data_IF_011367679498
#
_entry.id   IF_011367679498
#
_cell.length_a   1.000
_cell.length_b   1.000
_cell.length_c   1.000
_cell.angle_alpha   90.00
_cell.angle_beta   90.00
_cell.angle_gamma   90.00
#
_symmetry.space_group_name_H-M   'P 1'
#
loop_
_entity.id
_entity.type
_entity.pdbx_description
1 polymer ?
#
# COMPACT_ATOMS: atom_id res chain seq x y z
N UNK A 1 -10.04 -17.58 -2.14
CA UNK A 1 -10.01 -16.94 -1.20
C UNK A 1 -9.18 -15.44 -1.98
N UNK A 2 -10.03 -14.69 -2.06
CA UNK A 2 -9.78 -13.47 -2.50
C UNK A 2 -10.11 -11.97 -1.37
N UNK A 3 -9.05 -11.09 -1.32
CA UNK A 3 -9.11 -9.85 -1.20
C UNK A 3 -10.12 -8.95 -1.80
N UNK A 4 -11.07 -8.55 -0.93
CA UNK A 4 -11.96 -7.63 -1.36
C UNK A 4 -11.75 -6.09 -1.12
N UNK A 5 -12.54 -5.51 -1.73
CA UNK A 5 -12.72 -3.99 -1.83
C UNK A 5 -13.86 -3.58 -0.46
N UNK A 6 -13.53 -3.18 0.48
CA UNK A 6 -14.52 -2.54 1.43
C UNK A 6 -15.38 -0.82 1.26
N UNK A 7 -15.86 -0.62 2.37
CA UNK A 7 -16.33 1.01 1.77
C UNK A 7 -15.14 1.56 2.41
N UNK A 8 -14.25 1.04 2.95
CA UNK A 8 -13.20 2.08 3.40
C UNK A 8 -11.99 2.29 2.48
N UNK A 9 -11.66 0.72 2.13
CA UNK A 9 -10.82 0.82 1.25
C UNK A 9 -11.38 1.68 -0.45
N UNK A 10 -12.57 2.04 -0.76
CA UNK A 10 -12.89 2.16 -1.59
C UNK A 10 -12.85 3.62 -1.71
N UNK A 11 -13.15 4.17 -0.23
CA UNK A 11 -13.22 5.79 -0.06
C UNK A 11 -11.75 5.70 -0.05
N UNK A 12 -10.70 5.45 0.27
CA UNK A 12 -9.38 5.71 0.07
C UNK A 12 -8.75 5.72 -1.03
N UNK A 13 -9.52 4.78 -2.16
CA UNK A 13 -9.16 5.23 -3.11
C UNK A 13 -9.32 6.45 -3.96
N UNK A 14 -10.63 6.51 -3.67
CA UNK A 14 -11.59 7.65 -4.16
C UNK A 14 -10.78 8.77 -3.46
N UNK A 15 -9.94 8.94 -2.38
CA UNK A 15 -9.32 10.23 -2.10
C UNK A 15 -7.72 9.93 -2.59
N UNK A 16 -7.27 8.65 -3.10
CA UNK A 16 -6.31 8.72 -4.12
C UNK A 16 -6.44 9.66 -5.30
N UNK A 17 -7.49 9.43 -5.92
CA UNK A 17 -7.58 9.82 -6.86
C UNK A 17 -7.90 11.66 -7.06
N UNK A 18 -7.90 12.11 -5.77
CA UNK A 18 -8.30 13.33 -5.70
C UNK A 18 -6.94 14.41 -5.22
N UNK A 19 -6.02 13.61 -4.44
CA UNK A 19 -5.10 13.87 -4.31
C UNK A 19 -4.09 14.59 -5.51
N UNK A 20 -3.69 13.86 -6.62
CA UNK A 20 -2.91 14.60 -7.89
C UNK A 20 -3.55 15.41 -8.25
N UNK A 21 -4.69 15.87 -8.26
CA UNK A 21 -5.45 16.81 -8.79
C UNK A 21 -5.11 17.95 -7.92
N UNK A 22 -4.98 17.95 -6.84
CA UNK A 22 -4.42 18.94 -5.37
C UNK A 22 -3.01 19.58 -5.46
N UNK A 23 -1.76 18.10 -5.77
CA UNK A 23 -0.47 18.51 -5.98
C UNK A 23 -0.20 18.90 -7.38
N UNK A 24 -1.12 18.44 -8.52
CA UNK A 24 -0.75 19.15 -9.60
C UNK A 24 -1.39 20.82 -10.14
N UNK A 25 -2.37 20.91 -9.06
CA UNK A 25 -2.91 22.29 -9.30
C UNK A 25 -1.89 23.48 -8.08
N UNK A 26 -1.33 22.70 -7.20
CA UNK A 26 -0.46 23.94 -6.56
C UNK A 26 1.18 23.90 -6.47
N UNK A 27 1.42 22.47 -7.02
CA UNK A 27 2.74 22.39 -6.95
C UNK A 27 3.46 22.68 -8.24
N UNK A 28 2.19 22.69 -9.14
CA UNK A 28 2.68 22.03 -10.44
C UNK A 28 4.04 21.58 -11.14
N UNK A 29 3.98 20.07 -10.47
CA UNK A 29 4.91 18.97 -10.36
C UNK A 29 4.09 17.87 -10.84
N UNK A 30 4.65 17.01 -11.88
CA UNK A 30 4.51 15.72 -12.36
C UNK A 30 4.23 14.23 -11.07
N UNK A 31 4.74 14.84 -10.12
CA UNK A 31 5.52 13.59 -9.44
C UNK A 31 4.52 12.61 -8.84
N UNK A 32 3.19 13.20 -8.95
CA UNK A 32 1.91 12.43 -8.41
C UNK A 32 1.52 11.53 -9.56
N UNK A 33 2.07 11.51 -10.99
CA UNK A 33 1.47 11.21 -12.01
C UNK A 33 1.89 9.36 -11.67
N UNK A 34 2.99 9.01 -11.19
CA UNK A 34 3.42 7.42 -10.81
C UNK A 34 2.54 6.93 -10.05
N UNK A 35 1.95 7.47 -9.04
CA UNK A 35 1.29 6.95 -8.43
C UNK A 35 -0.33 6.60 -8.87
N UNK A 36 -0.39 7.81 -9.51
CA UNK A 36 -1.78 7.46 -10.34
C UNK A 36 -1.96 6.97 -10.62
N UNK A 37 -0.84 6.28 -11.98
CA UNK A 37 -0.67 5.36 -12.57
C UNK A 37 -0.96 4.01 -12.13
N UNK A 38 -0.30 3.96 -11.08
CA UNK A 38 -0.23 2.83 -10.15
C UNK A 38 -1.69 2.02 -9.71
N UNK A 39 -2.04 3.24 -8.97
CA UNK A 39 -3.27 3.06 -8.52
C UNK A 39 -4.51 2.84 -9.38
N UNK A 40 -4.22 3.50 -10.81
CA UNK A 40 -5.69 3.45 -11.50
C UNK A 40 -5.08 1.99 -12.45
N UNK A 41 -3.56 1.11 -12.32
CA UNK A 41 -3.17 0.03 -12.89
C UNK A 41 -3.68 -1.02 -11.86
N UNK A 42 -4.01 -0.71 -10.46
CA UNK A 42 -4.20 -1.84 -9.85
C UNK A 42 -6.13 -1.58 -9.79
N UNK A 43 -6.46 -0.95 -10.36
CA UNK A 43 -8.04 -0.98 -10.32
C UNK A 43 -8.36 -1.44 -11.20
N UNK A 44 -7.80 -1.00 -12.59
CA UNK A 44 -8.43 -2.09 -13.95
C UNK A 44 -7.64 -3.19 -13.59
N UNK A 45 -6.04 -3.44 -13.17
CA UNK A 45 -5.57 -4.98 -13.24
C UNK A 45 -6.96 -5.97 -12.43
N UNK A 46 -7.11 -5.63 -11.08
CA UNK A 46 -7.97 -6.17 -10.37
C UNK A 46 -9.41 -6.38 -10.83
N UNK A 47 -9.73 -5.12 -11.84
CA UNK A 47 -11.18 -5.42 -12.87
C UNK A 47 -11.34 -6.33 -14.07
N UNK A 48 -10.10 -5.97 -14.73
CA UNK A 48 -10.06 -7.10 -16.17
C UNK A 48 -9.27 -8.09 -16.19
N UNK A 49 -8.37 -8.38 -14.89
CA UNK A 49 -7.27 -9.87 -14.94
C UNK A 49 -8.34 -10.61 -14.49
N UNK A 50 -8.62 -10.35 -12.92
CA UNK A 50 -9.39 -10.97 -12.03
C UNK A 50 -11.20 -11.68 -12.45
N UNK A 51 -11.44 -10.65 -13.37
CA UNK A 51 -12.90 -11.24 -13.45
C UNK A 51 -14.03 -10.92 -12.55
N UNK A 52 -13.56 -11.16 -11.66
CA UNK A 52 -14.38 -10.72 -10.10
C UNK A 52 -13.41 -9.85 -9.12
N UNK A 53 -14.46 -8.84 -8.92
CA UNK A 53 -14.35 -8.11 -7.91
C UNK A 53 -15.69 -8.29 -6.97
N UNK A 54 -14.98 -8.92 -5.91
CA UNK A 54 -15.67 -9.73 -4.90
C UNK A 54 -15.60 -8.41 -4.10
N UNK A 55 -17.04 -7.27 -3.96
CA UNK A 55 -16.70 -5.96 -2.86
C UNK A 55 -17.62 -6.51 -1.74
N UNK A 56 -17.45 -5.94 -0.98
CA UNK A 56 -18.05 -6.17 0.57
C UNK A 56 -18.52 -4.81 0.14
N UNK A 57 -20.00 -4.69 0.64
CA UNK A 57 -21.09 -3.30 0.58
C UNK A 57 -21.08 -2.86 1.45
N UNK A 58 -20.88 -3.45 2.82
CA UNK A 58 -21.00 -2.96 4.36
C UNK A 58 -20.03 -3.22 5.10
N UNK A 59 -20.09 -2.61 6.21
CA UNK A 59 -19.35 -3.15 7.29
C UNK A 59 -19.96 -3.22 8.54
N UNK A 60 -19.91 -3.99 9.07
CA UNK A 60 -20.61 -4.22 10.66
C UNK A 60 -19.48 -3.75 11.72
N UNK A 61 -20.12 -4.10 13.01
CA UNK A 61 -19.05 -3.21 14.10
C UNK A 61 -17.77 -4.08 14.69
N UNK A 62 -18.21 -5.40 14.22
CA UNK A 62 -17.41 -6.60 14.59
C UNK A 62 -16.54 -6.51 13.62
N UNK A 63 -16.62 -6.27 12.37
CA UNK A 63 -15.80 -5.97 10.76
C UNK A 63 -14.72 -5.08 10.88
N UNK A 64 -15.64 -3.99 11.38
CA UNK A 64 -14.85 -2.33 11.85
C UNK A 64 -13.35 -2.49 12.38
N UNK A 65 -14.03 -3.72 14.13
CA UNK A 65 -13.10 -3.99 14.67
C UNK A 65 -12.12 -4.42 14.41
N UNK A 66 -12.16 -5.66 13.44
CA UNK A 66 -11.14 -6.55 13.32
C UNK A 66 -10.44 -5.76 12.10
N UNK A 67 -10.93 -4.71 11.30
CA UNK A 67 -9.78 -4.05 10.25
C UNK A 67 -8.95 -3.29 11.30
N UNK A 68 -9.54 -2.50 12.26
CA UNK A 68 -8.85 -1.23 13.43
C UNK A 68 -7.45 -2.54 14.31
N UNK A 69 -7.92 -3.58 14.27
CA UNK A 69 -7.25 -4.78 15.16
C UNK A 69 -5.97 -5.00 14.09
N UNK A 70 -5.97 -5.96 12.64
CA UNK A 70 -5.32 -5.62 11.73
C UNK A 70 -4.60 -4.79 10.99
N UNK A 71 -5.20 -3.80 10.68
CA UNK A 71 -4.18 -2.30 10.76
C UNK A 71 -2.91 -2.01 11.89
N UNK A 72 -3.79 -2.02 13.17
CA UNK A 72 -2.76 -1.92 14.19
C UNK A 72 -1.77 -2.90 14.42
N UNK A 73 -1.98 -4.09 14.10
CA UNK A 73 -0.95 -5.70 14.02
C UNK A 73 -0.14 -4.83 12.88
N UNK A 74 -0.30 -4.71 11.81
CA UNK A 74 0.48 -5.00 10.66
C UNK A 74 1.57 -3.28 10.97
N UNK A 75 0.80 -2.19 11.37
CA UNK A 75 1.93 -1.04 11.55
C UNK A 75 2.99 -1.66 12.79
N UNK A 76 2.03 -2.65 13.87
CA UNK A 76 3.19 -2.59 14.80
C UNK A 76 4.31 -4.09 14.56
N UNK A 77 4.34 -4.73 13.59
CA UNK A 77 5.36 -5.58 13.01
C UNK A 77 6.16 -4.60 12.12
N UNK A 78 5.59 -3.45 11.04
CA UNK A 78 6.53 -2.81 11.00
C UNK A 78 7.52 -1.93 11.54
N UNK A 79 6.58 -1.55 12.26
CA UNK A 79 7.55 -0.63 13.15
C UNK A 79 8.59 -1.36 14.06
N UNK A 80 8.62 -2.17 14.55
CA UNK A 80 9.14 -3.38 15.47
C UNK A 80 9.98 -3.74 14.37
N UNK A 81 9.78 -3.53 13.36
CA UNK A 81 10.83 -3.79 12.42
C UNK A 81 11.84 -2.66 11.90
N UNK A 82 11.60 -1.81 12.20
CA UNK A 82 12.13 -0.20 11.87
C UNK A 82 13.54 -0.34 13.38
N UNK A 83 13.08 -0.54 14.14
CA UNK A 83 13.66 -0.66 15.36
C UNK A 83 14.69 -1.72 15.58
N UNK A 84 14.34 -2.70 14.60
CA UNK A 84 15.96 -4.00 14.14
C UNK A 84 16.86 -2.93 13.00
N UNK A 85 16.00 -2.39 12.18
CA UNK A 85 16.54 -1.75 11.14
C UNK A 85 16.92 -0.69 10.99
N UNK A 86 17.82 0.05 11.72
CA UNK A 86 18.14 1.62 11.94
C UNK A 86 17.69 2.51 10.60
N UNK A 87 16.36 2.65 10.15
CA UNK A 87 16.34 3.66 9.77
C UNK A 87 14.73 4.40 9.59
N UNK A 88 15.09 5.49 9.99
CA UNK A 88 13.61 6.14 9.85
C UNK A 88 13.51 7.99 9.02
N UNK A 89 14.09 7.65 8.28
CA UNK A 89 14.11 9.00 7.06
C UNK A 89 13.73 8.07 6.15
N UNK A 90 12.44 8.68 5.44
CA UNK A 90 12.59 9.24 4.51
C UNK A 90 13.99 9.34 3.20
N UNK A 91 14.20 8.84 2.05
CA UNK A 91 15.25 8.95 1.51
C UNK A 91 14.90 10.30 1.07
N UNK A 92 16.39 11.27 1.22
CA UNK A 92 16.36 12.28 0.97
C UNK A 92 15.90 12.18 -1.09
N UNK A 93 14.94 12.39 -1.53
CA UNK A 93 14.36 12.28 -2.59
C UNK A 93 14.14 13.92 -3.16
N UNK A 94 13.80 13.71 -4.71
CA UNK A 94 13.70 15.36 -5.43
C UNK A 94 11.94 15.85 -4.91
N UNK A 95 11.28 14.75 -4.66
CA UNK A 95 9.74 15.21 -4.01
C UNK A 95 9.61 15.51 -2.47
N UNK A 96 11.03 15.51 -1.66
CA UNK A 96 11.30 15.91 -0.27
C UNK A 96 12.13 17.46 -0.44
N UNK A 97 12.43 17.49 -1.07
CA UNK A 97 13.33 19.15 -1.70
C UNK A 97 12.28 19.77 -2.64
N UNK A 98 11.18 19.30 -2.54
CA UNK A 98 10.67 20.23 -3.56
C UNK A 98 8.91 20.20 -3.34
N UNK A 99 8.03 19.69 -2.41
CA UNK A 99 6.82 19.50 -2.01
C UNK A 99 6.91 20.49 -0.87
N UNK A 100 6.03 21.26 -0.51
CA UNK A 100 5.81 21.80 1.05
C UNK A 100 5.26 20.20 1.53
N UNK A 101 5.23 20.98 3.08
CA UNK A 101 4.91 19.60 3.59
C UNK A 101 3.47 18.81 4.01
N UNK A 102 2.38 19.70 3.30
CA UNK A 102 1.10 19.52 3.27
C UNK A 102 0.98 18.63 1.93
N UNK A 103 1.31 19.22 0.76
CA UNK A 103 1.52 18.15 -0.01
C UNK A 103 2.61 16.82 -0.01
N UNK A 104 3.43 16.81 0.79
CA UNK A 104 4.72 15.81 0.98
C UNK A 104 3.54 14.88 1.60
N UNK A 105 2.80 15.35 2.26
CA UNK A 105 2.05 14.31 3.35
C UNK A 105 1.23 13.56 2.98
N UNK A 106 0.34 14.63 2.00
CA UNK A 106 -0.51 13.94 0.50
C UNK A 106 0.22 13.27 -0.81
N UNK A 107 1.10 13.37 -0.66
CA UNK A 107 1.93 12.57 -1.72
C UNK A 107 2.36 11.21 -1.16
N UNK A 108 2.81 11.12 0.46
CA UNK A 108 3.26 9.46 0.73
C UNK A 108 1.81 9.23 0.80
N UNK A 109 1.13 9.61 1.47
CA UNK A 109 -0.73 8.89 1.69
C UNK A 109 -1.24 8.58 0.28
N UNK A 110 -0.70 9.09 -1.01
CA UNK A 110 -1.52 8.73 -1.83
C UNK A 110 -0.52 6.80 -2.58
N UNK A 111 1.33 7.74 -2.80
CA UNK A 111 1.50 6.47 -2.49
C UNK A 111 1.39 5.06 -2.08
N UNK A 112 1.22 5.22 -0.39
CA UNK A 112 0.43 3.85 0.47
C UNK A 112 -0.68 3.71 -0.48
N UNK A 113 -1.85 4.21 -0.68
CA UNK A 113 -2.87 3.97 -1.36
C UNK A 113 -2.75 3.07 -2.80
N UNK A 114 -2.21 3.48 -3.81
CA UNK A 114 -1.74 3.44 -4.70
C UNK A 114 -0.78 2.05 -4.66
N UNK A 115 -0.37 1.87 -3.65
CA UNK A 115 0.91 0.53 -3.67
C UNK A 115 -0.10 -0.26 -2.96
N UNK A 116 -1.14 -0.28 -1.83
CA UNK A 116 -1.97 -1.13 -1.65
C UNK A 116 -2.71 -1.90 -2.15
N UNK A 117 -3.26 -0.54 -3.59
CA UNK A 117 -4.03 -1.11 -4.41
C UNK A 117 -3.50 -2.15 -5.40
N UNK A 118 -2.49 -1.93 -5.72
CA UNK A 118 -1.85 -2.96 -7.04
C UNK A 118 -1.34 -4.11 -6.16
N UNK A 119 -0.52 -3.73 -5.60
CA UNK A 119 0.34 -5.22 -4.78
C UNK A 119 -0.91 -5.99 -4.47
N UNK A 120 -1.36 -5.57 -3.26
CA UNK A 120 -2.62 -6.42 -2.27
C UNK A 120 -4.11 -6.48 -3.00
N UNK A 121 -4.94 -5.60 -3.51
CA UNK A 121 -5.82 -5.61 -4.35
C UNK A 121 -5.92 -6.40 -5.72
N UNK A 122 -4.77 -6.20 -6.68
CA UNK A 122 -3.94 -6.90 -7.85
C UNK A 122 -3.47 -7.75 -7.64
N UNK A 123 -2.17 -7.61 -7.47
CA UNK A 123 -0.88 -8.35 -7.32
C UNK A 123 -1.03 -9.58 -6.42
N UNK A 124 -1.55 -9.91 -5.32
CA UNK A 124 -1.24 -10.86 -4.82
C UNK A 124 -3.01 -11.70 -4.56
N UNK A 125 -3.89 -11.16 -5.36
CA UNK A 125 -4.96 -11.77 -6.09
C UNK A 125 -4.58 -12.40 -7.18
N UNK A 126 -4.16 -11.85 -7.78
CA UNK A 126 -3.65 -12.71 -9.42
C UNK A 126 -2.93 -13.49 -8.86
N UNK A 127 -1.45 -14.10 -7.90
CA UNK A 127 -0.89 -15.26 -6.96
C UNK A 127 -2.28 -16.29 -6.77
N UNK A 128 -2.80 -15.31 -6.02
CA UNK A 128 -4.08 -16.62 -5.38
C UNK A 128 -5.14 -17.34 -6.49
N UNK A 129 -4.87 -16.92 -7.73
CA UNK A 129 -5.48 -17.34 -8.59
C UNK A 129 -4.52 -19.01 -8.81
N UNK A 130 -3.98 -19.24 -9.03
CA UNK A 130 -2.61 -19.74 -9.53
C UNK A 130 -1.61 -20.59 -8.51
N UNK A 131 -1.17 -19.95 -7.28
CA UNK A 131 -0.43 -20.17 -6.16
C UNK A 131 -1.24 -20.66 -4.99
N UNK A 132 -0.71 -22.06 -4.14
CA UNK A 132 -1.03 -21.24 -2.63
C UNK A 132 -1.00 -20.43 -1.84
N UNK A 133 -2.03 -20.01 -0.53
CA UNK A 133 -1.99 -18.69 0.30
C UNK A 133 -0.19 -18.41 0.84
N UNK A 134 0.48 -19.24 0.85
CA UNK A 134 1.76 -18.72 1.59
C UNK A 134 2.99 -18.27 0.49
N UNK A 135 2.22 -19.26 -0.74
CA UNK A 135 3.53 -18.53 -2.10
C UNK A 135 3.03 -17.17 -2.86
N UNK A 136 1.64 -17.19 -2.55
CA UNK A 136 1.09 -15.40 -3.20
C UNK A 136 1.52 -14.87 -2.15
N UNK A 137 1.11 -15.09 -0.54
CA UNK A 137 2.17 -13.95 -0.26
C UNK A 137 3.22 -13.24 -0.04
N UNK A 138 4.44 -14.52 -0.24
CA UNK A 138 6.17 -14.80 -0.32
C UNK A 138 5.92 -13.96 -1.76
N UNK A 139 5.36 -14.18 -2.77
CA UNK A 139 5.78 -13.96 -4.16
C UNK A 139 5.21 -12.44 -4.31
N UNK A 140 4.30 -11.61 -3.42
CA UNK A 140 3.91 -10.33 -3.32
C UNK A 140 4.53 -9.85 -3.16
N UNK A 141 5.28 -9.86 -1.46
CA UNK A 141 6.00 -9.51 -0.80
C UNK A 141 7.42 -8.68 -1.33
N UNK A 142 7.93 -10.46 -2.05
CA UNK A 142 9.39 -9.95 -3.03
C UNK A 142 9.01 -9.19 -4.10
N UNK A 143 7.88 -8.76 -4.57
CA UNK A 143 8.31 -8.36 -6.16
C UNK A 143 8.18 -6.35 -5.69
N UNK A 144 7.64 -6.63 -4.52
CA UNK A 144 7.21 -5.45 -3.74
C UNK A 144 8.82 -4.93 -3.32
N UNK A 145 9.31 -5.75 -2.78
CA UNK A 145 10.82 -5.37 -2.57
C UNK A 145 11.34 -5.25 -3.45
N UNK A 146 11.87 -5.99 -4.59
CA UNK A 146 12.49 -5.46 -6.04
C UNK A 146 12.24 -4.16 -6.29
N UNK A 147 10.91 -3.85 -6.53
CA UNK A 147 10.05 -2.77 -7.08
C UNK A 147 10.44 -1.38 -6.11
N UNK A 148 11.17 -1.46 -4.79
CA UNK A 148 11.86 -0.78 -4.01
C UNK A 148 13.32 -0.49 -4.49
N UNK A 149 14.13 -1.09 -4.60
CA UNK A 149 15.51 -1.18 -5.59
C UNK A 149 15.59 0.10 -6.18
N UNK A 150 14.57 0.79 -6.25
CA UNK A 150 14.75 2.13 -7.20
C UNK A 150 14.56 3.14 -6.43
N UNK A 151 14.40 2.80 -5.31
CA UNK A 151 13.45 3.99 -4.26
C UNK A 151 15.25 3.92 -3.23
N UNK A 152 15.38 2.57 -2.89
CA UNK A 152 16.67 2.18 -1.60
C UNK A 152 17.78 1.94 -2.35
N UNK A 153 18.23 1.80 -3.86
CA UNK A 153 19.24 1.22 -4.32
C UNK A 153 20.04 -0.08 -4.12
N UNK A 154 20.89 -0.37 -3.52
CA UNK A 154 20.87 -1.87 -3.17
C UNK A 154 21.55 -1.92 -1.33
N UNK A 155 20.63 -0.89 -0.99
CA UNK A 155 19.98 -1.34 0.81
C UNK A 155 19.93 -2.28 1.27
N UNK A 156 20.34 -3.28 1.45
CA UNK A 156 20.10 -4.45 1.66
C UNK A 156 19.59 -4.24 2.97
N UNK A 157 19.59 -4.01 3.90
CA UNK A 157 18.65 -3.73 5.28
C UNK A 157 17.56 -3.06 4.63
N UNK A 158 17.66 -1.60 4.16
CA UNK A 158 16.02 -1.50 4.11
C UNK A 158 15.27 -2.37 3.29
N UNK A 159 15.65 -2.45 2.09
CA UNK A 159 14.91 -3.67 1.22
C UNK A 159 14.66 -5.03 2.05
N UNK A 160 15.34 -5.50 3.04
CA UNK A 160 14.82 -6.27 3.74
C UNK A 160 14.03 -5.77 5.04
N UNK A 161 13.99 -4.72 5.30
CA UNK A 161 12.82 -4.23 5.98
C UNK A 161 11.40 -4.04 4.78
N UNK A 162 11.58 -3.56 3.61
CA UNK A 162 10.61 -3.32 2.68
C UNK A 162 9.78 -4.19 2.30
N UNK A 163 10.92 -6.09 2.14
CA UNK A 163 10.45 -7.25 2.17
C UNK A 163 9.82 -7.65 3.17
N UNK A 164 9.49 -7.19 4.54
CA UNK A 164 9.05 -7.81 5.14
C UNK A 164 7.84 -7.07 6.03
N UNK A 165 7.83 -5.61 5.44
CA UNK A 165 5.99 -5.13 5.21
C UNK A 165 5.23 -5.00 3.97
N UNK A 166 5.88 -5.75 2.91
CA UNK A 166 5.66 -6.33 2.05
C UNK A 166 4.98 -7.46 1.77
N UNK A 167 5.42 -8.52 2.99
CA UNK A 167 5.20 -9.77 3.42
C UNK A 167 3.76 -9.67 3.79
N UNK A 168 4.19 -8.75 5.54
CA UNK A 168 3.24 -9.14 6.55
C UNK A 168 1.71 -8.44 5.96
N UNK A 169 1.89 -7.20 5.25
CA UNK A 169 0.70 -6.86 4.99
C UNK A 169 -0.10 -7.19 3.56
N UNK A 170 0.73 -8.14 2.62
CA UNK A 170 0.21 -9.49 1.98
C UNK A 170 -0.83 -10.56 2.82
N UNK A 171 0.15 -10.95 3.90
CA UNK A 171 -0.53 -11.99 4.83
C UNK A 171 -2.12 -11.57 5.50
N UNK A 172 -2.15 -9.81 6.09
CA UNK A 172 -2.85 -9.68 6.47
C UNK A 172 -4.07 -9.19 5.25
N UNK A 173 -3.92 -8.90 4.61
CA UNK A 173 -4.81 -9.08 3.19
C UNK A 173 -5.74 -10.08 3.59
N UNK A 174 -4.53 -11.92 2.90
CA UNK A 174 -5.15 -12.68 2.68
C UNK A 174 -5.84 -13.56 3.61
N UNK A 175 -5.49 -13.17 5.52
CA UNK A 175 -5.95 -12.97 6.50
C UNK A 175 -7.26 -12.79 6.58
N UNK A 176 -7.55 -10.86 6.42
CA UNK A 176 -8.34 -11.07 6.57
C UNK A 176 -9.46 -10.53 5.41
N UNK A 177 -8.81 -11.25 4.15
CA UNK A 177 -9.88 -10.77 2.89
C UNK A 177 -9.87 -9.63 2.89
N UNK A 178 -9.76 -8.35 3.58
CA UNK A 178 -9.58 -7.06 2.84
C UNK A 178 -8.69 -6.13 3.17
N UNK A 179 -8.71 -5.25 1.74
CA UNK A 179 -7.75 -3.85 1.43
C UNK A 179 -7.57 -3.55 2.40
N UNK A 180 -8.06 -2.65 3.14
CA UNK A 180 -8.81 -1.51 4.37
C UNK A 180 -7.28 -1.23 5.05
N UNK A 181 -7.42 -2.79 6.38
CA UNK A 181 -6.14 -2.55 6.87
C UNK A 181 -4.76 -2.96 6.45
N UNK A 182 -4.52 -3.10 5.38
CA UNK A 182 -3.08 -2.76 4.83
C UNK A 182 -2.95 -1.09 4.58
N UNK A 183 -3.94 -0.95 3.49
CA UNK A 183 -3.66 1.02 3.24
C UNK A 183 -3.80 1.63 4.37
N UNK A 184 -4.71 1.38 5.43
CA UNK A 184 -4.65 2.17 6.98
C UNK A 184 -3.32 2.19 7.59
N UNK A 185 -2.34 0.83 7.69
CA UNK A 185 -1.21 0.77 8.03
C UNK A 185 -0.16 1.73 7.46
N UNK A 186 -0.43 1.31 5.97
CA UNK A 186 0.65 1.33 5.51
C UNK A 186 0.66 3.49 4.98
N UNK A 187 0.11 3.80 5.14
CA UNK A 187 -0.82 5.34 5.24
C UNK A 187 -0.07 5.73 6.36
N UNK A 188 -0.57 4.94 7.91
CA UNK A 188 0.13 5.49 9.04
C UNK A 188 2.01 5.42 9.04
N UNK A 189 2.30 4.62 8.30
CA UNK A 189 3.70 4.56 8.72
C UNK A 189 4.10 5.21 7.49
N UNK A 190 3.97 5.66 6.99
CA UNK A 190 4.64 7.00 5.70
C UNK A 190 4.24 7.94 6.08
N UNK A 191 3.11 8.52 6.88
CA UNK A 191 3.02 9.70 7.40
C UNK A 191 3.57 9.77 8.71
N UNK A 192 4.42 8.88 9.29
CA UNK A 192 5.16 8.92 10.46
C UNK A 192 6.66 9.08 9.80
N UNK A 193 7.17 8.60 8.75
CA UNK A 193 8.56 9.04 7.85
C UNK A 193 8.94 10.07 7.38
N UNK A 194 7.85 10.89 7.47
CA UNK A 194 7.56 12.29 6.53
C UNK A 194 7.58 13.58 7.94
#
# INVERSE_FOLDING_TARGET
>A
MVIRQDPISKGLAIMGLLIPVFISTFELTLYALFPSFLLIAGIVGQRYVLKKIDEDPTIDAGEFSDIMFWSFAALTVILVSSLVIPYFAYPSSIETETLDIMSLRLFVVLMAIAEEQFFRGFLTNFFLVKLPPAFAVLASGSIFAIYHFGVYGTSFDLIGYVWIAGTILSYIAVKTQRLSPCMLAHIVNNLLAV
#
